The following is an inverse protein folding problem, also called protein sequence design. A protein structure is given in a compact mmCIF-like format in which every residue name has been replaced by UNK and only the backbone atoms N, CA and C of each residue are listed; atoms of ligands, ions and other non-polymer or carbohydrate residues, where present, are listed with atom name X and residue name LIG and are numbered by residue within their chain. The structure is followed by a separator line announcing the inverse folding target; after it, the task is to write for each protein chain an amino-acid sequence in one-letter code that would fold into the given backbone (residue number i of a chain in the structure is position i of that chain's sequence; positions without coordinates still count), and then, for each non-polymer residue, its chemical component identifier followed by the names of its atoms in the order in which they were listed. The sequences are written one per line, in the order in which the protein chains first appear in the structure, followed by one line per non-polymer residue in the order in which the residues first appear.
data_IF_861200820893
#
_entry.id   IF_861200820893
#
_cell.length_a   1.000
_cell.length_b   1.000
_cell.length_c   1.000
_cell.angle_alpha   90.00
_cell.angle_beta   90.00
_cell.angle_gamma   90.00
#
_symmetry.space_group_name_H-M   'P 1'
#
loop_
_entity.id
_entity.type
_entity.pdbx_description
1 polymer ?
#
# COMPACT_ATOMS: atom_id res chain seq x y z
N UNK A 1 -12.11 0.65 -2.82
CA UNK A 1 -12.40 -0.55 -2.08
C UNK A 1 -10.73 -0.91 -1.53
N UNK A 2 -10.98 -0.58 0.11
CA UNK A 2 -9.67 -1.58 1.03
C UNK A 2 -10.07 -2.92 1.19
N UNK A 3 -9.17 -4.15 1.03
CA UNK A 3 -9.71 -5.17 0.92
C UNK A 3 -10.34 -6.04 1.90
N UNK A 4 -10.59 -5.27 3.52
CA UNK A 4 -10.74 -5.92 4.32
C UNK A 4 -11.86 -5.11 5.50
N UNK A 5 -13.42 -5.89 5.74
CA UNK A 5 -13.78 -5.45 6.79
C UNK A 5 -13.56 -4.49 7.94
N UNK A 6 -13.96 -3.49 7.87
CA UNK A 6 -13.54 -2.53 9.13
C UNK A 6 -13.77 -3.25 10.69
N UNK A 7 -14.45 -3.82 10.53
CA UNK A 7 -15.10 -4.89 11.92
C UNK A 7 -13.88 -5.84 12.26
N UNK A 8 -13.18 -6.77 11.29
CA UNK A 8 -11.77 -7.22 11.97
C UNK A 8 -10.95 -6.45 11.83
N UNK A 9 -10.81 -5.56 11.20
CA UNK A 9 -9.62 -4.40 11.45
C UNK A 9 -8.76 -4.37 12.34
N UNK A 10 -7.28 -4.93 12.57
CA UNK A 10 -6.95 -4.09 13.90
C UNK A 10 -6.56 -2.73 13.63
N UNK A 11 -6.78 -1.99 14.99
CA UNK A 11 -6.15 -0.75 15.10
C UNK A 11 -5.01 -0.22 14.13
N UNK A 12 -5.01 1.24 13.04
CA UNK A 12 -3.61 1.14 12.53
C UNK A 12 -2.76 1.51 13.65
N UNK A 13 -3.58 2.41 14.92
CA UNK A 13 -2.44 2.73 15.67
C UNK A 13 -1.14 1.90 16.19
N UNK A 14 -1.97 0.75 16.53
CA UNK A 14 -0.74 -0.50 17.06
C UNK A 14 0.45 -0.22 15.95
N UNK A 15 0.41 -0.26 15.38
CA UNK A 15 1.83 -0.24 13.79
C UNK A 15 2.28 0.94 14.69
N UNK A 16 2.12 2.62 14.65
CA UNK A 16 2.21 3.16 15.11
C UNK A 16 3.10 3.40 16.95
N UNK A 17 2.14 2.60 17.26
CA UNK A 17 2.62 2.33 18.89
C UNK A 17 3.72 0.97 18.72
N UNK A 18 4.33 0.49 17.98
CA UNK A 18 5.02 -1.08 17.69
C UNK A 18 6.28 -0.96 18.45
N UNK A 19 6.96 -1.36 19.25
CA UNK A 19 7.98 -1.67 20.04
C UNK A 19 8.15 -2.67 20.40
N UNK A 20 9.75 -3.38 19.99
CA UNK A 20 10.53 -2.61 18.89
C UNK A 20 9.95 -2.13 17.29
N UNK A 21 10.30 -1.41 17.36
CA UNK A 21 10.28 -0.81 15.77
C UNK A 21 10.61 -1.89 14.88
N UNK A 22 10.02 -1.95 13.73
CA UNK A 22 10.69 -2.79 12.10
C UNK A 22 10.85 -2.12 11.48
N UNK A 23 11.95 -2.13 9.99
CA UNK A 23 11.83 -1.75 9.06
C UNK A 23 10.82 -1.89 7.96
N UNK A 24 10.03 -1.03 7.32
CA UNK A 24 9.43 -1.71 6.66
C UNK A 24 9.88 -1.60 5.02
N UNK A 25 9.38 -2.74 4.20
CA UNK A 25 9.55 -2.38 2.93
C UNK A 25 8.46 -2.27 2.30
N UNK A 26 7.75 -1.65 1.30
CA UNK A 26 6.90 -1.91 0.58
C UNK A 26 7.27 -2.01 -1.10
N UNK A 27 7.00 -3.19 -1.84
CA UNK A 27 7.25 -3.45 -2.90
C UNK A 27 5.76 -3.13 -3.95
N UNK A 28 5.82 -2.37 -4.85
CA UNK A 28 4.33 -2.30 -5.23
C UNK A 28 5.03 -2.46 -7.04
N UNK A 29 3.81 -2.50 -8.12
CA UNK A 29 3.92 -2.15 -9.46
C UNK A 29 3.97 -0.26 -9.50
N UNK A 30 4.68 0.15 -10.62
CA UNK A 30 3.74 1.64 -11.51
C UNK A 30 2.95 1.34 -11.90
N UNK A 31 2.41 0.27 -12.53
CA UNK A 31 0.99 0.43 -13.44
C UNK A 31 -0.06 -0.52 -13.07
N UNK A 32 0.29 -1.30 -10.98
CA UNK A 32 -0.88 -1.78 -10.56
C UNK A 32 -2.05 -1.09 -10.31
N UNK A 33 -3.26 -1.57 -11.29
CA UNK A 33 -4.66 -0.97 -11.49
C UNK A 33 -5.50 -1.33 -10.18
N UNK A 34 -5.28 -2.58 -9.53
CA UNK A 34 -5.43 -3.66 -8.13
C UNK A 34 -5.55 -2.22 -6.97
N UNK A 35 -4.18 -1.74 -7.00
CA UNK A 35 -4.12 -0.92 -5.47
C UNK A 35 -3.32 -0.11 -6.34
N UNK A 36 -4.35 1.21 -6.39
CA UNK A 36 -4.28 2.26 -7.33
C UNK A 36 -4.80 3.89 -6.79
N UNK A 37 -4.94 5.00 -6.58
CA UNK A 37 -5.26 5.92 -6.14
C UNK A 37 -6.76 6.46 -7.62
N UNK A 38 -6.75 5.86 -8.35
CA UNK A 38 -7.72 5.86 -9.06
C UNK A 38 -7.69 4.41 -9.70
N UNK A 39 -8.16 3.63 -8.56
CA UNK A 39 -8.38 2.13 -9.06
C UNK A 39 -10.06 1.87 -9.58
N UNK A 40 -10.15 1.11 -10.88
CA UNK A 40 -11.56 0.92 -11.32
C UNK A 40 -12.39 -0.29 -10.50
N UNK A 41 -11.72 -0.95 -9.75
CA UNK A 41 -12.02 -2.17 -9.28
C UNK A 41 -12.93 -1.24 -8.03
N UNK A 42 -12.86 0.26 -7.70
CA UNK A 42 -13.19 1.16 -6.76
C UNK A 42 -14.39 1.87 -6.97
N UNK A 43 -16.01 1.04 -7.13
CA UNK A 43 -17.49 1.97 -7.30
C UNK A 43 -17.14 3.22 -7.47
N UNK A 44 -16.58 3.82 -6.20
CA UNK A 44 -16.44 5.27 -6.21
C UNK A 44 -15.92 6.12 -7.68
N UNK A 45 -14.36 5.13 -7.59
CA UNK A 45 -13.54 5.71 -9.13
C UNK A 45 -14.59 6.18 -10.25
N UNK A 46 -14.97 4.76 -10.59
CA UNK A 46 -16.33 4.04 -11.84
C UNK A 46 -17.00 5.46 -11.44
N UNK A 47 -18.12 5.79 -10.62
CA UNK A 47 -19.15 6.85 -10.42
C UNK A 47 -18.60 7.87 -10.50
N UNK A 48 -17.26 8.60 -10.40
CA UNK A 48 -16.43 9.86 -10.84
C UNK A 48 -16.30 9.88 -11.90
N UNK A 49 -16.25 8.95 -12.96
CA UNK A 49 -15.90 8.90 -14.39
C UNK A 49 -17.45 8.74 -14.89
N UNK A 50 -18.69 8.47 -14.08
CA UNK A 50 -20.21 8.81 -14.75
C UNK A 50 -20.16 7.39 -15.25
N UNK A 51 -19.41 6.16 -15.27
CA UNK A 51 -20.15 4.66 -15.32
C UNK A 51 -20.53 4.24 -14.64
N UNK A 52 -20.86 4.77 -13.61
CA UNK A 52 -21.98 3.90 -12.83
C UNK A 52 -23.07 4.55 -12.52
N UNK A 53 -24.38 4.31 -12.86
CA UNK A 53 -25.64 5.13 -12.97
C UNK A 53 -26.04 4.95 -10.96
N UNK A 54 -26.59 6.44 -10.69
CA UNK A 54 -26.96 6.70 -9.42
C UNK A 54 -25.74 6.66 -8.50
N UNK A 55 -24.72 6.89 -8.37
CA UNK A 55 -23.71 7.36 -7.73
C UNK A 55 -23.57 8.38 -6.95
N UNK A 56 -23.86 8.74 -5.53
CA UNK A 56 -24.24 9.71 -4.73
C UNK A 56 -23.35 10.97 -4.78
N UNK A 57 -22.24 10.70 -5.52
CA UNK A 57 -21.34 11.93 -6.12
C UNK A 57 -20.55 11.78 -4.71
N UNK A 58 -19.34 12.56 -4.73
CA UNK A 58 -18.06 12.75 -3.73
C UNK A 58 -18.35 13.25 -2.79
N UNK A 59 -18.98 13.76 -2.17
CA UNK A 59 -19.32 14.27 -0.90
C UNK A 59 -20.03 13.04 -0.04
N UNK A 60 -20.72 12.15 -0.33
CA UNK A 60 -21.10 10.93 0.08
C UNK A 60 -20.40 9.49 -0.02
N UNK A 61 -19.94 9.16 -1.06
CA UNK A 61 -19.14 7.88 -1.64
C UNK A 61 -17.63 8.32 -2.30
N UNK A 62 -16.85 8.63 -1.75
CA UNK A 62 -15.84 9.58 -2.79
C UNK A 62 -14.86 8.40 -2.91
N UNK A 63 -14.16 8.21 -3.92
CA UNK A 63 -12.96 7.32 -4.52
C UNK A 63 -12.08 6.96 -3.28
N UNK A 64 -11.49 5.93 -3.23
CA UNK A 64 -10.37 5.38 -2.61
C UNK A 64 -9.04 5.70 -2.74
N UNK A 65 -8.02 6.95 -2.43
CA UNK A 65 -6.91 7.24 -2.52
C UNK A 65 -6.02 5.87 -2.32
N UNK A 66 -5.96 4.36 -2.36
CA UNK A 66 -5.36 3.74 -1.85
C UNK A 66 -3.41 3.69 -1.55
N UNK A 67 -3.14 4.49 -2.45
CA UNK A 67 -1.29 4.78 -2.92
C UNK A 67 -0.74 5.55 -1.75
N UNK A 68 -1.82 6.67 -1.55
CA UNK A 68 -2.16 8.12 -0.77
C UNK A 68 -2.33 7.70 0.78
N UNK A 69 -3.58 7.03 0.66
CA UNK A 69 -3.68 6.40 1.90
C UNK A 69 -2.52 5.14 3.03
N UNK A 70 -2.08 4.41 1.91
CA UNK A 70 -0.82 3.63 2.38
C UNK A 70 0.52 4.50 2.84
N UNK A 71 0.61 5.45 2.10
CA UNK A 71 2.13 6.26 2.20
C UNK A 71 1.85 7.10 3.60
N UNK A 72 0.43 7.83 3.97
CA UNK A 72 0.05 8.57 4.60
C UNK A 72 0.40 7.95 6.32
N UNK A 73 0.15 6.18 6.17
CA UNK A 73 0.01 5.44 7.81
C UNK A 73 1.57 5.23 7.45
N UNK A 74 2.83 4.96 6.44
CA UNK A 74 4.00 4.54 6.62
C UNK A 74 4.66 6.17 6.68
N UNK A 75 4.73 7.25 6.60
CA UNK A 75 5.26 8.23 6.73
C UNK A 75 4.60 8.90 8.05
N UNK A 76 3.74 8.10 8.56
CA UNK A 76 3.48 8.21 10.25
C UNK A 76 3.88 7.66 11.32
N UNK A 77 4.13 6.74 10.51
CA UNK A 77 5.36 5.34 11.63
C UNK A 77 6.72 5.48 11.47
N UNK A 78 7.13 5.94 10.21
CA UNK A 78 8.25 6.96 10.15
C UNK A 78 8.77 8.70 11.22
N UNK A 79 7.53 9.21 11.36
CA UNK A 79 7.06 10.29 12.42
C UNK A 79 7.37 9.86 13.86
N UNK A 80 6.81 8.14 14.12
CA UNK A 80 6.59 7.78 15.14
C UNK A 80 8.19 7.18 15.88
N UNK A 81 8.87 6.97 15.25
CA UNK A 81 10.62 6.12 15.12
C UNK A 81 10.85 4.94 14.42
N UNK A 82 9.87 4.56 13.61
CA UNK A 82 10.23 3.64 12.57
C UNK A 82 10.66 4.28 11.88
N UNK A 83 10.87 3.13 10.34
CA UNK A 83 11.95 3.26 8.99
C UNK A 83 10.87 2.56 7.93
N UNK A 84 10.53 2.94 6.67
CA UNK A 84 10.07 2.22 5.84
C UNK A 84 10.55 2.94 4.48
N UNK A 85 10.61 1.87 3.40
CA UNK A 85 11.35 2.18 2.10
C UNK A 85 10.24 1.71 0.45
N UNK A 86 9.71 2.66 0.30
CA UNK A 86 8.82 2.19 -1.01
C UNK A 86 9.99 2.16 -1.99
N UNK A 87 9.33 0.71 -2.96
CA UNK A 87 9.93 0.64 -4.18
C UNK A 87 8.75 0.51 -5.50
N UNK A 88 9.00 1.48 -6.39
CA UNK A 88 8.04 1.52 -7.28
C UNK A 88 8.75 0.86 -8.56
N UNK A 89 8.29 -0.79 -9.13
CA UNK A 89 9.07 -1.32 -9.99
C UNK A 89 8.05 -1.33 -11.05
N UNK A 90 9.14 -0.17 -12.03
CA UNK A 90 8.69 0.10 -13.30
C UNK A 90 7.79 -0.78 -14.24
N UNK A 91 7.32 -0.45 -15.21
CA UNK A 91 6.55 -1.04 -16.24
C UNK A 91 5.92 -2.87 -15.56
N UNK A 92 5.11 -2.17 -14.68
CA UNK A 92 4.88 -3.74 -13.46
C UNK A 92 3.34 -3.16 -12.96
N UNK A 93 2.81 -4.22 -13.31
CA UNK A 93 1.39 -4.11 -12.24
C UNK A 93 0.79 -4.98 -11.22
N UNK A 94 0.10 -5.38 -10.53
CA UNK A 94 -0.31 -5.69 -9.48
C UNK A 94 0.80 -7.05 -8.61
N UNK A 95 1.45 -7.91 -9.28
CA UNK A 95 2.17 -9.10 -8.78
C UNK A 95 3.68 -8.47 -8.76
N UNK A 96 4.32 -7.83 -8.85
CA UNK A 96 5.45 -7.58 -8.79
C UNK A 96 6.56 -8.71 -8.67
N UNK A 97 6.64 -9.74 -7.60
CA UNK A 97 7.19 -10.81 -7.58
C UNK A 97 6.83 -11.86 -8.76
N UNK A 98 6.15 -12.17 -9.11
CA UNK A 98 5.81 -12.60 -10.76
C UNK A 98 6.25 -12.20 -11.93
N UNK A 99 5.84 -11.05 -12.01
CA UNK A 99 6.00 -9.90 -13.66
C UNK A 99 7.87 -9.36 -13.86
N UNK A 100 8.34 -9.34 -12.57
CA UNK A 100 9.66 -8.92 -12.27
C UNK A 100 10.63 -9.40 -11.05
N UNK A 101 10.63 -11.05 -10.92
CA UNK A 101 10.98 -11.76 -9.87
C UNK A 101 12.85 -11.80 -9.93
N UNK A 102 13.15 -11.74 -10.69
CA UNK A 102 15.00 -10.85 -10.27
C UNK A 102 15.34 -9.86 -9.82
N UNK A 103 14.18 -8.65 -10.23
CA UNK A 103 14.30 -7.66 -9.76
C UNK A 103 13.94 -7.42 -8.22
N UNK A 104 12.30 -8.03 -7.88
CA UNK A 104 11.92 -8.01 -6.94
C UNK A 104 13.11 -9.10 -6.20
N UNK A 105 13.25 -10.52 -6.30
CA UNK A 105 14.37 -11.08 -5.47
C UNK A 105 15.40 -10.19 -4.79
N UNK A 106 16.35 -9.65 -5.51
CA UNK A 106 17.25 -8.64 -5.48
C UNK A 106 17.03 -7.45 -4.30
N UNK A 107 15.86 -6.72 -4.38
CA UNK A 107 15.26 -5.60 -3.23
C UNK A 107 14.71 -6.90 -2.16
N UNK A 108 13.96 -7.79 -1.76
CA UNK A 108 13.58 -8.31 -0.81
C UNK A 108 14.94 -9.26 -0.41
N UNK A 109 15.29 -9.75 -0.68
CA UNK A 109 16.63 -10.69 -0.38
C UNK A 109 17.91 -9.93 0.47
N UNK A 110 18.12 -9.09 0.02
CA UNK A 110 18.57 -7.22 0.87
C UNK A 110 18.06 -6.90 1.58
N UNK A 111 16.95 -6.55 2.01
CA UNK A 111 16.23 -6.38 2.67
C UNK A 111 16.30 -7.49 4.11
N UNK A 112 15.84 -8.60 3.78
CA UNK A 112 16.05 -9.11 4.60
C UNK A 112 17.15 -9.51 5.53
N UNK A 113 18.62 -9.86 4.69
CA UNK A 113 19.48 -9.56 5.05
C UNK A 113 20.07 -8.81 5.87
N UNK A 114 19.58 -7.54 5.65
CA UNK A 114 19.79 -6.01 6.67
C UNK A 114 19.28 -6.09 8.05
N UNK A 115 17.51 -6.43 7.94
CA UNK A 115 16.93 -7.11 9.45
C UNK A 115 17.72 -8.21 10.21
N UNK A 116 18.41 -8.89 9.82
CA UNK A 116 19.03 -10.60 10.12
C UNK A 116 20.73 -9.83 10.71
N UNK A 117 20.83 -8.98 10.25
CA UNK A 117 22.17 -8.07 10.95
C UNK A 117 21.87 -6.83 12.19
N UNK A 118 19.97 -7.02 12.44
CA UNK A 118 20.27 -6.11 13.60
C UNK A 118 19.49 -6.87 14.84
N UNK A 119 19.44 -7.90 14.52
CA UNK A 119 19.21 -8.71 15.74
C UNK A 119 20.09 -9.51 16.26
N UNK A 120 21.32 -9.34 15.93
CA UNK A 120 22.27 -10.08 17.13
C UNK A 120 23.33 -9.18 17.68
#
# INVERSE_FOLDING_TARGET
MNALSPKYAPEINRLHAADPKIDILWIRGSDDLVVSNQSPFDPATVGAQGLLPNWPGLDIYPPQPMLDQTRAVLEKYAKSGGTYREVALQDTGHFPYLEQPITFNKIFHKHIEHVNHQVI
#
